data_IF_885202943647
#
_entry.id   IF_885202943647
#
_cell.length_a   1.000
_cell.length_b   1.000
_cell.length_c   1.000
_cell.angle_alpha   90.00
_cell.angle_beta   90.00
_cell.angle_gamma   90.00
#
_symmetry.space_group_name_H-M   'P 1'
#
loop_
_entity.id
_entity.type
_entity.pdbx_description
1 polymer ?
#
# COMPACT_ATOMS: atom_id res chain seq x y z
N UNK A 1 46.18 12.89 41.14
CA UNK A 1 45.57 11.50 41.06
C UNK A 1 43.96 11.59 39.86
N UNK A 2 43.47 11.91 39.20
CA UNK A 2 42.31 12.48 38.80
C UNK A 2 42.32 12.21 37.13
N UNK A 3 43.13 12.02 36.45
CA UNK A 3 42.89 11.97 35.09
C UNK A 3 42.56 10.67 34.41
N UNK A 4 42.30 9.86 35.32
CA UNK A 4 41.98 8.07 34.67
C UNK A 4 40.73 7.95 35.03
N UNK A 5 40.07 8.56 35.99
CA UNK A 5 38.12 8.51 36.13
C UNK A 5 37.66 9.00 35.16
N UNK A 6 37.80 10.26 34.81
CA UNK A 6 37.10 11.14 34.05
C UNK A 6 36.85 10.87 32.48
N UNK A 7 37.93 9.87 32.28
CA UNK A 7 37.89 9.38 30.87
C UNK A 7 37.44 8.04 30.90
N UNK A 8 37.08 7.21 32.27
CA UNK A 8 35.86 6.61 31.95
C UNK A 8 34.86 6.72 32.25
N UNK A 9 34.46 7.87 32.70
CA UNK A 9 32.76 8.81 32.50
C UNK A 9 32.54 9.07 30.91
N UNK A 10 33.91 9.34 30.39
CA UNK A 10 33.58 10.03 29.00
C UNK A 10 33.34 8.51 28.13
N UNK A 11 34.09 7.41 28.20
CA UNK A 11 33.94 6.72 27.13
C UNK A 11 32.33 6.08 27.56
N UNK A 12 32.13 5.60 29.19
CA UNK A 12 30.82 5.28 29.38
C UNK A 12 29.66 5.86 29.08
N UNK A 13 29.56 7.31 28.90
CA UNK A 13 28.57 8.68 28.49
C UNK A 13 28.54 8.09 26.90
N UNK A 14 29.79 8.44 26.24
CA UNK A 14 29.52 8.19 24.67
C UNK A 14 29.14 6.18 24.23
N UNK A 15 29.45 5.69 25.36
CA UNK A 15 28.95 4.33 24.49
C UNK A 15 27.39 4.20 24.86
N UNK A 16 26.73 4.60 26.13
CA UNK A 16 25.45 5.15 26.24
C UNK A 16 24.74 5.89 25.33
N UNK A 17 25.27 6.47 24.40
CA UNK A 17 24.54 7.80 23.93
C UNK A 17 25.26 6.72 22.30
N UNK A 18 26.20 6.28 21.85
CA UNK A 18 26.04 5.20 20.82
C UNK A 18 25.20 3.81 20.98
N UNK A 19 24.41 3.40 21.94
CA UNK A 19 23.71 2.75 22.41
C UNK A 19 22.32 3.30 22.20
N UNK A 20 22.00 4.38 22.72
CA UNK A 20 20.60 4.78 22.34
C UNK A 20 20.36 5.74 21.03
N UNK A 21 21.45 6.30 20.32
CA UNK A 21 21.43 6.41 18.51
C UNK A 21 21.55 4.91 18.14
N UNK A 22 22.20 4.06 18.47
CA UNK A 22 21.72 3.03 17.59
C UNK A 22 20.52 2.00 17.56
N UNK A 23 19.64 2.44 18.80
CA UNK A 23 18.20 2.02 19.00
C UNK A 23 17.08 2.62 18.68
N UNK A 24 17.44 4.05 18.05
CA UNK A 24 17.03 5.01 17.61
C UNK A 24 16.60 4.96 16.29
N UNK A 25 17.89 4.42 15.66
CA UNK A 25 18.33 4.27 13.86
C UNK A 25 17.05 3.24 13.57
N UNK A 26 17.13 2.20 14.36
CA UNK A 26 16.42 0.86 14.16
C UNK A 26 15.13 0.80 14.33
N UNK A 27 14.73 1.62 15.38
CA UNK A 27 12.80 2.21 15.55
C UNK A 27 12.68 3.23 14.69
N UNK A 28 13.84 4.07 13.82
CA UNK A 28 12.68 5.03 13.21
C UNK A 28 12.46 4.60 11.63
N UNK A 29 13.55 3.06 11.19
CA UNK A 29 13.67 2.34 10.28
C UNK A 29 11.92 1.39 10.17
N UNK A 30 11.95 1.00 11.22
CA UNK A 30 10.32 0.16 11.22
C UNK A 30 9.34 0.91 11.14
N UNK A 31 9.88 2.40 12.16
CA UNK A 31 8.71 3.25 12.44
C UNK A 31 8.18 3.74 10.90
N UNK A 32 9.38 4.39 9.90
CA UNK A 32 8.97 4.41 9.10
C UNK A 32 7.97 3.77 8.18
N UNK A 33 8.54 2.52 7.87
CA UNK A 33 8.21 1.25 7.07
C UNK A 33 6.72 1.10 7.68
N UNK A 34 5.81 0.86 9.02
CA UNK A 34 4.72 0.90 8.84
C UNK A 34 3.72 1.91 8.88
N UNK A 35 4.57 3.36 9.15
CA UNK A 35 3.85 4.78 8.86
C UNK A 35 3.39 4.54 7.63
N UNK A 36 4.34 4.53 6.29
CA UNK A 36 4.27 3.97 5.15
C UNK A 36 3.08 3.09 4.81
N UNK A 37 3.51 2.17 5.69
CA UNK A 37 1.74 0.62 5.06
C UNK A 37 1.23 0.84 5.70
N UNK A 38 0.78 1.57 6.70
CA UNK A 38 -0.89 2.11 7.34
C UNK A 38 -1.16 3.00 6.20
N UNK A 39 -0.73 3.81 5.81
CA UNK A 39 -0.80 5.52 5.08
C UNK A 39 -1.47 4.90 3.46
N UNK A 40 -0.32 4.03 3.19
CA UNK A 40 -0.86 3.43 1.62
C UNK A 40 -1.94 2.38 1.66
N UNK A 41 -1.90 1.33 2.65
CA UNK A 41 -3.00 0.84 3.14
C UNK A 41 -4.24 1.24 3.15
N UNK A 42 -4.68 2.52 3.96
CA UNK A 42 -5.82 3.08 4.27
C UNK A 42 -6.15 4.20 2.25
N UNK A 43 -5.29 4.90 2.23
CA UNK A 43 -5.40 5.17 0.84
C UNK A 43 -5.87 3.94 -0.45
N UNK A 44 -4.84 3.35 -0.25
CA UNK A 44 -5.11 2.42 -1.61
C UNK A 44 -6.33 1.66 -2.02
N UNK A 45 -6.41 1.01 -0.77
CA UNK A 45 -8.14 0.35 -0.58
C UNK A 45 -8.95 1.26 -0.75
N UNK A 46 -9.05 2.57 0.08
CA UNK A 46 -10.18 3.34 -0.31
C UNK A 46 -10.65 4.12 -1.07
N UNK A 47 -9.02 3.83 -2.22
CA UNK A 47 -9.46 4.38 -3.37
C UNK A 47 -10.03 3.56 -4.57
N UNK A 48 -9.35 2.23 -4.27
CA UNK A 48 -10.19 0.83 -4.84
C UNK A 48 -11.51 1.14 -5.00
N UNK A 49 -11.86 0.55 -3.39
CA UNK A 49 -13.15 0.42 -3.09
C UNK A 49 -14.22 1.67 -3.69
N UNK A 50 -13.83 2.94 -3.50
CA UNK A 50 -14.36 4.28 -4.27
C UNK A 50 -14.66 4.01 -5.63
N UNK A 51 -13.36 3.46 -6.39
CA UNK A 51 -13.39 3.95 -7.86
C UNK A 51 -14.24 2.78 -8.62
N UNK A 52 -14.05 1.53 -7.39
CA UNK A 52 -14.92 0.32 -8.17
C UNK A 52 -16.67 0.14 -8.12
N UNK A 53 -16.98 1.11 -6.74
CA UNK A 53 -18.22 1.82 -6.18
C UNK A 53 -18.72 3.01 -7.56
N UNK A 54 -17.74 3.70 -8.17
CA UNK A 54 -18.20 4.60 -9.12
C UNK A 54 -18.73 3.90 -10.45
N UNK A 55 -18.60 2.77 -10.59
CA UNK A 55 -18.94 1.82 -11.47
C UNK A 55 -20.06 0.90 -11.40
N UNK A 56 -19.87 0.61 -9.93
CA UNK A 56 -20.91 -0.60 -9.86
C UNK A 56 -21.23 -0.19 -8.16
N UNK A 57 -22.63 0.71 -8.07
CA UNK A 57 -23.18 0.88 -6.36
C UNK A 57 -23.36 -0.07 -5.52
N UNK A 58 -22.49 -1.18 -6.06
CA UNK A 58 -23.41 -2.99 -5.45
C UNK A 58 -22.13 -3.05 -4.42
N UNK A 59 -22.63 -3.41 -2.64
CA UNK A 59 -21.83 -3.29 -2.19
C UNK A 59 -21.12 -4.64 -1.64
N UNK A 60 -21.30 -5.29 -2.34
CA UNK A 60 -20.72 -7.01 -2.67
C UNK A 60 -19.27 -6.51 -2.97
N UNK A 61 -19.55 -5.62 -4.38
CA UNK A 61 -18.51 -5.87 -5.55
C UNK A 61 -17.56 -4.72 -4.64
N UNK A 62 -17.67 -3.83 -3.76
CA UNK A 62 -16.89 -3.06 -3.46
C UNK A 62 -16.39 -3.24 -2.45
N UNK A 63 -16.91 -4.38 -1.42
CA UNK A 63 -16.10 -5.31 -0.79
C UNK A 63 -15.07 -6.31 -1.00
N UNK A 64 -15.51 -6.78 -1.76
CA UNK A 64 -14.72 -7.65 -2.83
C UNK A 64 -13.53 -7.21 -3.03
N UNK A 65 -13.39 -6.22 -4.51
CA UNK A 65 -12.13 -5.32 -4.22
C UNK A 65 -11.39 -5.12 -3.35
N UNK A 66 -12.10 -4.31 -2.55
CA UNK A 66 -11.26 -4.08 -1.04
C UNK A 66 -10.53 -4.68 -0.40
N UNK A 67 -10.90 -6.02 -0.35
CA UNK A 67 -10.33 -7.02 0.52
C UNK A 67 -9.40 -7.77 -0.56
N UNK A 68 -9.75 -8.06 -1.82
CA UNK A 68 -8.78 -8.06 -2.65
C UNK A 68 -7.38 -7.12 -2.75
N UNK A 69 -7.76 -6.13 -2.85
CA UNK A 69 -6.87 -5.35 -2.46
C UNK A 69 -5.63 -4.83 -1.54
N UNK A 70 -6.69 -5.09 -0.12
CA UNK A 70 -6.27 -5.61 1.32
C UNK A 70 -4.64 -6.88 0.80
N UNK A 71 -5.22 -7.87 0.41
CA UNK A 71 -4.50 -9.08 0.38
C UNK A 71 -3.11 -8.59 -0.87
N UNK A 72 -3.51 -8.01 -1.81
CA UNK A 72 -2.54 -8.24 -2.75
C UNK A 72 -1.73 -7.22 -2.13
N UNK A 73 -2.36 -6.05 -2.06
CA UNK A 73 -0.89 -4.51 -1.10
C UNK A 73 -0.65 -4.99 0.01
N UNK A 74 -0.69 -5.17 0.79
CA UNK A 74 -0.23 -6.34 1.95
C UNK A 74 1.05 -6.91 1.29
N UNK A 75 0.80 -8.22 0.44
CA UNK A 75 1.72 -8.96 0.28
C UNK A 75 2.78 -8.40 -0.87
N UNK A 76 2.11 -7.36 -1.68
CA UNK A 76 3.42 -6.42 -1.98
C UNK A 76 4.28 -5.45 -1.82
N UNK A 77 3.60 -4.89 -0.38
CA UNK A 77 4.40 -4.55 0.23
C UNK A 77 5.23 -4.70 1.32
N UNK A 78 4.76 -6.46 1.86
CA UNK A 78 5.95 -7.12 2.19
C UNK A 78 7.04 -7.65 1.90
N UNK A 79 6.95 -7.59 0.31
CA UNK A 79 8.09 -7.80 -0.79
C UNK A 79 8.44 -6.92 -1.30
N UNK A 80 8.29 -5.54 -0.85
CA UNK A 80 8.87 -4.30 -1.40
C UNK A 80 9.48 -3.97 -0.32
N UNK A 81 9.45 -3.90 0.79
CA UNK A 81 10.25 -3.58 2.08
C UNK A 81 11.02 -4.55 2.29
N UNK A 82 11.28 -6.13 2.29
CA UNK A 82 11.93 -6.88 2.14
C UNK A 82 13.03 -6.99 1.46
N UNK A 83 12.75 -6.73 -0.04
CA UNK A 83 13.85 -6.59 -1.01
C UNK A 83 14.51 -5.12 -0.73
N UNK A 84 14.12 -4.00 -0.39
CA UNK A 84 14.72 -2.85 -0.44
C UNK A 84 15.79 -2.59 1.14
N UNK A 85 15.59 -3.56 1.82
CA UNK A 85 16.33 -3.72 3.05
C UNK A 85 17.15 -4.68 2.66
N UNK A 86 16.96 -5.43 1.92
CA UNK A 86 18.24 -6.61 1.32
C UNK A 86 18.81 -5.46 0.45
N UNK A 87 18.61 -4.89 0.13
CA UNK A 87 18.92 -4.14 -1.22
C UNK A 87 20.00 -2.70 -0.84
N UNK A 88 19.40 -2.55 0.73
CA UNK A 88 20.49 -1.34 1.75
C UNK A 88 21.59 -2.15 2.30
N UNK A 89 21.68 -3.50 2.66
CA UNK A 89 22.72 -4.04 3.30
C UNK A 89 22.92 -4.54 2.24
N UNK A 90 22.90 -4.97 0.91
CA UNK A 90 24.05 -5.11 -0.31
C UNK A 90 24.72 -3.71 -0.32
N UNK A 91 24.38 -2.41 -0.25
CA UNK A 91 24.97 -1.51 -0.67
C UNK A 91 25.95 -1.59 0.66
N UNK A 92 25.43 -1.78 1.67
CA UNK A 92 26.48 -1.20 2.46
C UNK A 92 27.53 -1.79 3.10
N UNK A 93 27.41 -3.30 2.39
CA UNK A 93 28.48 -4.30 2.42
C UNK A 93 29.66 -3.92 1.63
N UNK A 94 29.21 -3.36 0.44
CA UNK A 94 30.32 -3.40 -0.72
C UNK A 94 30.52 -2.11 -0.87
N UNK A 95 30.11 -1.08 0.11
CA UNK A 95 30.74 0.02 0.80
C UNK A 95 31.82 -0.24 1.42
N UNK A 96 31.73 -1.05 2.27
CA UNK A 96 32.86 -1.50 3.61
C UNK A 96 33.53 -2.45 2.68
N UNK A 97 33.73 -3.30 1.76
CA UNK A 97 34.54 -3.85 0.93
C UNK A 97 35.49 -2.94 0.39
N UNK A 98 34.81 -1.69 -0.15
CA UNK A 98 35.83 -0.86 -0.68
C UNK A 98 36.58 -0.06 -0.14
N UNK A 99 36.25 0.62 1.41
CA UNK A 99 36.64 1.07 2.59
C UNK A 99 37.70 0.24 3.25
N UNK A 100 37.40 -0.82 3.83
CA UNK A 100 38.30 -1.35 4.41
C UNK A 100 39.17 -2.67 4.31
N UNK A 101 39.02 -2.82 3.35
CA UNK A 101 39.98 -4.32 2.71
C UNK A 101 39.71 -4.94 2.80
N UNK A 102 37.98 -5.53 3.30
CA UNK A 102 37.83 -6.83 3.14
C UNK A 102 37.47 -7.25 4.67
N UNK A 103 37.61 -6.57 5.75
CA UNK A 103 37.08 -7.06 7.39
C UNK A 103 35.75 -6.70 7.11
N UNK A 104 34.88 -7.59 7.15
CA UNK A 104 33.39 -8.00 7.25
C UNK A 104 32.59 -7.68 8.78
N UNK A 105 32.71 -6.31 9.49
CA UNK A 105 32.05 -6.37 10.42
C UNK A 105 30.51 -6.86 10.30
N UNK A 106 30.00 -8.12 10.28
CA UNK A 106 28.42 -8.52 10.12
C UNK A 106 27.97 -8.00 11.59
N UNK A 107 27.91 -6.87 11.88
CA UNK A 107 27.33 -6.68 13.25
C UNK A 107 25.83 -5.33 13.42
N UNK A 108 25.43 -5.71 12.32
CA UNK A 108 24.61 -4.35 11.91
C UNK A 108 23.69 -4.55 11.19
N UNK A 109 22.64 -5.15 11.14
CA UNK A 109 21.79 -5.62 9.95
C UNK A 109 20.61 -5.41 10.67
N UNK A 110 19.47 -4.40 9.84
CA UNK A 110 18.05 -4.44 9.94
C UNK A 110 17.37 -5.77 9.40
N UNK A 111 16.71 -6.34 10.29
CA UNK A 111 15.82 -7.58 10.04
C UNK A 111 15.12 -7.55 8.91
N UNK A 112 15.31 -8.06 7.95
CA UNK A 112 14.34 -7.79 6.32
C UNK A 112 13.04 -8.01 6.85
N UNK A 113 13.07 -9.51 7.40
CA UNK A 113 11.77 -10.27 7.46
C UNK A 113 10.74 -9.24 8.38
N UNK A 114 11.77 -8.82 9.65
CA UNK A 114 10.73 -8.42 10.87
C UNK A 114 10.25 -6.73 9.99
N UNK A 115 11.25 -6.07 9.54
CA UNK A 115 10.57 -5.19 8.54
C UNK A 115 9.21 -5.29 7.60
N UNK A 116 9.46 -6.44 6.65
CA UNK A 116 8.45 -6.58 6.00
C UNK A 116 7.25 -6.98 6.62
N UNK A 117 7.29 -7.93 7.92
CA UNK A 117 5.86 -8.47 8.22
C UNK A 117 5.47 -6.71 9.06
N UNK A 118 6.08 -6.03 9.80
CA UNK A 118 5.80 -5.15 10.43
C UNK A 118 4.96 -3.88 9.21
N UNK A 119 5.43 -3.59 8.10
CA UNK A 119 4.44 -3.17 6.72
C UNK A 119 3.44 -3.78 6.23
N UNK A 120 3.59 -5.32 6.38
CA UNK A 120 2.32 -5.94 5.68
C UNK A 120 1.12 -5.46 6.53
N UNK A 121 2.08 -6.13 8.21
CA UNK A 121 0.29 -5.65 9.23
C UNK A 121 0.10 -4.10 9.36
N UNK A 122 1.08 -3.24 9.07
CA UNK A 122 0.67 -1.80 8.98
C UNK A 122 -0.26 -1.56 8.18
N UNK A 123 0.09 -1.49 6.99
CA UNK A 123 -0.97 -1.93 5.45
C UNK A 123 -2.16 -2.09 5.80
N UNK A 124 -2.51 -3.70 6.13
CA UNK A 124 -3.69 -4.34 6.79
C UNK A 124 -4.67 -4.01 7.97
N UNK A 125 -4.32 -3.26 8.92
CA UNK A 125 -4.56 -2.01 9.45
C UNK A 125 -4.37 -1.21 9.26
N UNK A 126 -4.63 -0.32 7.84
CA UNK A 126 -5.00 1.05 7.31
C UNK A 126 -5.89 0.79 6.49
N UNK A 127 -5.85 -0.83 6.07
CA UNK A 127 -6.68 -1.25 4.97
C UNK A 127 -8.00 -1.96 5.83
N UNK A 128 -8.12 -1.78 7.11
CA UNK A 128 -9.35 -1.83 8.08
C UNK A 128 -10.13 -0.76 7.87
N UNK A 129 -9.68 -0.35 7.91
CA UNK A 129 -10.96 1.15 8.00
C UNK A 129 -11.48 1.65 7.01
N UNK A 130 -11.39 1.84 5.70
CA UNK A 130 -12.45 1.79 4.77
C UNK A 130 -13.69 0.66 4.37
N UNK A 131 -12.84 -0.61 4.82
CA UNK A 131 -13.67 -1.92 4.86
C UNK A 131 -15.00 -1.96 5.91
N UNK A 132 -14.38 -1.59 7.14
CA UNK A 132 -15.39 -1.43 8.04
C UNK A 132 -16.38 -0.24 7.99
N UNK A 133 -15.61 0.91 7.37
CA UNK A 133 -16.53 1.97 7.17
C UNK A 133 -17.57 2.05 6.18
N UNK A 134 -17.34 0.68 5.17
CA UNK A 134 -17.96 0.51 4.09
C UNK A 134 -19.55 -1.02 4.62
N UNK A 135 -19.31 -1.09 5.94
CA UNK A 135 -19.89 -2.93 6.30
C UNK A 135 -21.27 -2.28 6.70
N UNK A 136 -20.84 -1.25 7.53
CA UNK A 136 -22.40 -0.99 8.31
C UNK A 136 -22.97 -0.15 7.53
N UNK A 137 -23.36 0.40 6.24
CA UNK A 137 -23.73 1.08 5.41
C UNK A 137 -24.60 0.78 4.04
N UNK A 138 -26.49 0.56 3.85
CA UNK A 138 -26.75 0.11 3.04
C UNK A 138 -26.96 1.31 1.59
N UNK A 139 -27.34 2.23 1.74
CA UNK A 139 -27.33 3.38 0.94
C UNK A 139 -25.93 3.95 0.12
N UNK A 140 -25.71 3.91 -1.18
CA UNK A 140 -24.35 4.26 -1.27
C UNK A 140 -24.12 5.58 -1.30
N UNK A 141 -25.35 6.70 -1.32
CA UNK A 141 -24.44 7.82 -1.70
C UNK A 141 -23.83 7.93 0.94
N UNK A 142 -24.44 7.88 1.27
CA UNK A 142 -24.33 7.43 2.40
C UNK A 142 -22.87 6.57 3.17
N UNK A 143 -22.67 5.38 2.33
CA UNK A 143 -21.76 4.67 2.12
C UNK A 143 -20.38 5.62 1.92
N UNK A 144 -19.90 6.13 0.64
CA UNK A 144 -19.03 7.10 -0.24
C UNK A 144 -18.81 8.02 1.38
N UNK A 145 -19.98 8.81 1.66
CA UNK A 145 -19.57 9.80 2.46
C UNK A 145 -18.95 9.37 3.54
N UNK A 146 -19.40 7.84 4.10
CA UNK A 146 -19.03 7.58 5.89
C UNK A 146 -17.41 7.04 5.41
N UNK A 147 -17.13 6.40 4.29
CA UNK A 147 -15.80 5.75 3.80
C UNK A 147 -14.87 7.02 4.10
N UNK A 148 -15.21 8.06 2.94
CA UNK A 148 -14.26 9.92 2.93
C UNK A 148 -14.19 10.74 4.24
N UNK A 149 -15.34 10.36 5.25
CA UNK A 149 -15.51 10.81 6.44
C UNK A 149 -14.23 10.17 7.35
N UNK A 150 -13.93 8.83 7.36
CA UNK A 150 -13.46 7.62 7.90
C UNK A 150 -12.06 8.37 7.84
N UNK A 151 -11.58 7.92 6.60
CA UNK A 151 -10.35 7.53 5.99
C UNK A 151 -9.60 9.14 5.82
N UNK A 152 -10.86 10.18 5.93
CA UNK A 152 -10.02 11.34 6.10
C UNK A 152 -9.84 12.01 7.80
N UNK A 153 -10.69 11.12 8.21
CA UNK A 153 -10.24 11.11 9.91
C UNK A 153 -9.02 10.41 10.31
N UNK A 154 -9.01 9.29 9.73
CA UNK A 154 -7.27 8.40 9.88
C UNK A 154 -6.29 8.85 9.24
N UNK A 155 -6.50 9.37 8.33
CA UNK A 155 -5.37 10.26 7.40
C UNK A 155 -4.61 11.44 8.29
N UNK A 156 -5.80 12.53 9.17
CA UNK A 156 -5.82 13.52 10.12
C UNK A 156 -4.55 12.44 11.24
N UNK A 157 -5.19 11.02 12.06
CA UNK A 157 -4.66 10.53 13.16
C UNK A 157 -3.13 9.84 12.68
N UNK A 158 -3.15 8.99 11.27
CA UNK A 158 -1.43 9.13 11.01
C UNK A 158 -0.49 10.12 10.72
N UNK A 159 -0.91 10.89 10.09
CA UNK A 159 -0.01 12.32 10.09
C UNK A 159 0.27 12.60 11.28
N UNK A 160 -0.91 12.94 12.08
CA UNK A 160 -0.32 13.30 13.50
C UNK A 160 0.71 12.38 14.19
N UNK A 161 0.21 11.22 14.55
CA UNK A 161 1.21 9.83 14.81
C UNK A 161 2.32 10.31 14.00
N UNK A 162 2.56 10.27 12.81
CA UNK A 162 3.67 10.22 12.12
C UNK A 162 4.71 11.38 12.43
N UNK A 163 4.16 12.37 12.71
CA UNK A 163 4.45 13.65 13.16
C UNK A 163 4.80 13.59 14.73
N UNK A 164 3.99 13.29 15.13
CA UNK A 164 4.89 12.88 17.28
C UNK A 164 5.91 11.99 16.79
N UNK A 165 5.85 10.90 16.33
CA UNK A 165 7.00 9.78 16.14
C UNK A 165 8.24 10.24 15.78
N UNK A 166 8.38 11.05 14.41
CA UNK A 166 8.59 11.65 14.09
C UNK A 166 9.81 12.51 15.00
N UNK A 167 8.91 13.47 15.55
CA UNK A 167 9.37 14.47 15.86
C UNK A 167 9.62 15.71 15.20
N UNK A 168 8.58 15.59 14.09
CA UNK A 168 8.59 16.71 13.34
C UNK A 168 7.55 17.74 13.18
N UNK A 169 7.24 18.36 12.38
CA UNK A 169 6.04 19.89 12.46
C UNK A 169 4.88 19.01 11.96
N UNK A 170 4.01 18.89 13.26
CA UNK A 170 2.89 18.36 13.04
C UNK A 170 1.87 18.94 11.72
N UNK A 171 1.74 20.55 12.42
CA UNK A 171 0.73 20.41 10.94
C UNK A 171 1.12 20.41 9.38
N UNK A 172 3.07 20.68 9.22
CA UNK A 172 3.45 19.94 7.49
C UNK A 172 3.22 18.87 7.36
N UNK A 173 3.78 17.61 8.47
CA UNK A 173 3.45 16.65 8.00
C UNK A 173 1.89 15.96 7.92
N UNK A 174 0.87 16.65 8.38
CA UNK A 174 -0.18 15.78 8.68
C UNK A 174 -1.17 16.48 6.82
N UNK A 175 -0.74 18.07 6.91
CA UNK A 175 -1.19 18.62 5.35
C UNK A 175 -0.80 17.75 4.48
N UNK A 176 0.47 17.79 4.24
CA UNK A 176 1.21 16.36 3.35
C UNK A 176 0.30 15.21 2.73
N UNK A 177 0.23 14.19 3.95
CA UNK A 177 -0.13 13.34 4.44
C UNK A 177 -2.33 13.33 4.04
N UNK A 178 -2.97 14.20 4.39
CA UNK A 178 -4.02 14.32 3.65
C UNK A 178 -3.77 14.93 2.13
N UNK A 179 -3.72 16.09 1.70
CA UNK A 179 -3.28 16.59 -0.32
C UNK A 179 -2.73 15.71 -0.67
N UNK A 180 -1.58 14.65 -0.07
CA UNK A 180 -1.30 13.76 -0.61
C UNK A 180 -2.41 11.98 -1.16
N UNK A 181 -2.97 11.80 0.28
CA UNK A 181 -4.43 11.07 0.37
C UNK A 181 -5.35 10.94 -0.45
N UNK A 182 -5.96 12.50 -0.15
CA UNK A 182 -7.00 13.01 -1.25
C UNK A 182 -6.75 13.14 -2.98
N UNK A 183 -5.83 13.52 -3.09
CA UNK A 183 -5.09 13.60 -4.87
C UNK A 183 -5.29 12.50 -5.51
N UNK A 184 -4.68 11.01 -4.57
CA UNK A 184 -4.79 10.18 -5.02
C UNK A 184 -6.35 9.34 -5.36
N UNK A 185 -7.08 9.48 -4.56
CA UNK A 185 -8.38 9.14 -4.08
C UNK A 185 -9.08 9.72 -5.69
N UNK A 186 -9.00 11.05 -5.48
CA UNK A 186 -9.54 12.37 -6.84
C UNK A 186 -9.10 11.93 -7.93
N UNK A 187 -7.78 11.21 -8.13
CA UNK A 187 -6.93 10.91 -9.46
C UNK A 187 -7.57 8.97 -9.61
N UNK A 188 -8.02 8.42 -8.14
CA UNK A 188 -8.30 7.00 -8.77
C UNK A 188 -9.51 6.65 -9.21
N UNK A 189 -10.57 7.75 -8.77
CA UNK A 189 -12.23 7.95 -8.73
C UNK A 189 -12.17 8.68 -10.19
N UNK A 190 -11.64 9.57 -10.82
CA UNK A 190 -11.59 10.45 -11.65
C UNK A 190 -11.19 9.08 -13.29
N UNK A 191 -10.39 8.34 -13.18
CA UNK A 191 -9.88 7.34 -13.85
C UNK A 191 -10.91 6.36 -13.95
N UNK A 192 -11.47 5.78 -12.82
CA UNK A 192 -12.32 4.79 -13.06
C UNK A 192 -13.79 5.31 -13.59
N UNK A 193 -13.80 6.66 -13.23
CA UNK A 193 -15.57 6.98 -14.22
C UNK A 193 -15.44 7.52 -16.22
N UNK A 194 -14.00 7.31 -16.02
CA UNK A 194 -13.98 7.89 -17.72
C UNK A 194 -13.94 6.61 -18.10
N UNK A 195 -13.46 5.46 -17.52
CA UNK A 195 -12.86 4.24 -18.09
C UNK A 195 -14.66 3.70 -18.18
N UNK A 196 -15.43 4.15 -16.89
CA UNK A 196 -16.60 3.72 -16.85
C UNK A 196 -17.90 3.87 -17.83
N UNK A 197 -17.19 5.56 -18.21
CA UNK A 197 -18.22 6.23 -19.17
C UNK A 197 -17.79 5.86 -20.72
N UNK A 198 -16.93 5.00 -21.01
CA UNK A 198 -16.59 4.41 -22.38
C UNK A 198 -16.66 3.01 -22.36
N UNK A 199 -16.44 2.39 -21.43
CA UNK A 199 -17.19 0.74 -21.11
C UNK A 199 -18.17 0.43 -21.45
N UNK A 200 -19.45 1.56 -21.13
CA UNK A 200 -21.05 1.13 -21.46
C UNK A 200 -21.24 0.94 -22.99
N UNK A 201 -19.99 1.13 -23.87
CA UNK A 201 -20.57 0.96 -25.04
C UNK A 201 -19.75 -0.61 -25.51
N UNK A 202 -18.85 -1.17 -24.77
CA UNK A 202 -17.89 -2.68 -24.92
C UNK A 202 -18.96 -3.48 -23.92
N UNK A 203 -19.68 -3.32 -22.53
CA UNK A 203 -19.63 -4.39 -21.68
C UNK A 203 -21.06 -4.92 -22.00
N UNK A 204 -21.69 -3.77 -22.33
CA UNK A 204 -23.23 -4.66 -22.42
C UNK A 204 -23.66 -5.71 -23.31
N UNK A 205 -22.76 -5.76 -24.19
CA UNK A 205 -22.88 -6.32 -25.24
C UNK A 205 -22.17 -8.21 -24.59
N UNK A 206 -21.69 -8.11 -24.00
CA UNK A 206 -21.20 -9.18 -23.21
C UNK A 206 -22.11 -9.99 -22.39
N UNK A 207 -22.71 -9.25 -21.22
CA UNK A 207 -23.61 -9.37 -20.06
C UNK A 207 -25.09 -10.36 -20.81
N UNK A 208 -25.09 -9.93 -22.31
CA UNK A 208 -26.36 -9.86 -22.67
C UNK A 208 -26.75 -11.53 -23.42
N UNK A 209 -25.50 -11.95 -23.56
CA UNK A 209 -25.26 -13.47 -23.50
C UNK A 209 -25.12 -14.31 -22.98
N UNK A 210 -25.58 -13.87 -22.07
CA UNK A 210 -25.52 -15.09 -20.62
C UNK A 210 -27.32 -16.17 -21.18
N UNK A 211 -27.72 -15.48 -21.52
CA UNK A 211 -29.38 -16.31 -21.33
C UNK A 211 -30.16 -16.61 -22.48
N UNK A 212 -29.27 -17.07 -23.78
CA UNK A 212 -30.02 -17.82 -25.03
C UNK A 212 -28.82 -18.94 -25.41
N UNK A 213 -29.66 -20.20 -25.65
CA UNK A 213 -28.75 -21.06 -26.27
C UNK A 213 -27.94 -20.60 -27.82
N UNK A 214 -26.88 -21.06 -28.11
CA UNK A 214 -25.84 -21.33 -28.91
C UNK A 214 -26.21 -20.38 -30.14
N UNK A 215 -26.05 -19.14 -30.74
CA UNK A 215 -26.50 -18.98 -32.41
C UNK A 215 -24.90 -18.21 -32.21
N UNK A 216 -24.56 -18.80 -33.81
CA UNK A 216 -23.27 -18.15 -34.68
C UNK A 216 -23.81 -16.66 -35.13
N UNK A 217 -23.06 -15.53 -34.41
CA UNK A 217 -23.23 -14.57 -35.34
C UNK A 217 -21.80 -13.62 -35.76
N UNK A 218 -21.68 -13.91 -37.02
CA UNK A 218 -20.34 -13.37 -37.83
C UNK A 218 -20.90 -11.85 -37.18
N UNK A 219 -19.91 -11.38 -37.01
CA UNK A 219 -19.64 -9.88 -36.51
C UNK A 219 -18.27 -9.61 -37.49
N UNK A 220 -18.48 -9.09 -38.46
CA UNK A 220 -17.52 -8.90 -39.62
C UNK A 220 -16.45 -8.80 -40.04
N UNK A 221 -15.74 -8.61 -38.53
CA UNK A 221 -14.19 -9.27 -39.00
C UNK A 221 -13.77 -10.59 -37.37
N UNK A 222 -14.33 -10.70 -36.62
CA UNK A 222 -14.15 -11.81 -35.80
C UNK A 222 -14.91 -12.95 -35.21
N UNK A 223 -14.13 -14.06 -35.12
CA UNK A 223 -14.52 -15.15 -34.94
C UNK A 223 -14.38 -15.77 -33.57
N UNK A 224 -15.00 -15.28 -32.36
CA UNK A 224 -14.58 -16.48 -30.78
C UNK A 224 -14.48 -17.39 -31.30
N UNK A 225 -14.24 -18.33 -30.94
CA UNK A 225 -14.60 -19.70 -30.51
C UNK A 225 -14.37 -19.94 -28.33
N UNK A 226 -15.44 -20.12 -28.56
CA UNK A 226 -15.12 -20.54 -26.67
C UNK A 226 -15.23 -22.28 -26.32
N UNK A 227 -13.58 -22.76 -26.30
CA UNK A 227 -13.73 -24.30 -26.02
C UNK A 227 -14.04 -24.22 -24.59
N UNK A 228 -14.71 -25.58 -24.01
CA UNK A 228 -15.72 -25.66 -23.22
C UNK A 228 -14.21 -26.07 -21.85
N UNK A 229 -13.12 -25.97 -21.85
CA UNK A 229 -12.50 -27.13 -21.44
C UNK A 229 -11.39 -25.63 -20.60
N UNK A 230 -10.98 -24.79 -21.31
CA UNK A 230 -10.05 -24.20 -20.68
C UNK A 230 -9.99 -22.58 -20.43
N UNK A 231 -10.42 -21.69 -19.28
CA UNK A 231 -10.66 -20.39 -19.38
C UNK A 231 -10.04 -19.24 -20.14
N UNK A 232 -9.56 -19.44 -21.16
CA UNK A 232 -8.99 -18.76 -22.07
C UNK A 232 -9.96 -18.24 -23.56
N UNK A 233 -10.03 -17.14 -23.77
CA UNK A 233 -10.40 -16.28 -25.06
C UNK A 233 -9.32 -16.58 -25.91
N UNK A 234 -8.91 -16.99 -27.04
CA UNK A 234 -8.17 -16.72 -28.03
C UNK A 234 -8.89 -15.90 -29.28
N UNK A 235 -8.47 -14.72 -29.02
CA UNK A 235 -8.65 -13.72 -30.59
C UNK A 235 -7.59 -14.32 -31.38
N UNK A 236 -8.29 -14.92 -32.61
CA UNK A 236 -7.34 -14.77 -33.62
C UNK A 236 -7.98 -13.61 -34.58
N UNK A 237 -6.98 -12.14 -34.63
CA UNK A 237 -7.25 -11.69 -35.74
C UNK A 237 -7.21 -11.68 -37.04
N UNK A 238 -8.06 -11.38 -37.77
CA UNK A 238 -8.04 -11.72 -39.27
C UNK A 238 -7.84 -10.51 -39.97
N UNK A 239 -6.57 -10.00 -39.54
CA UNK A 239 -6.70 -8.62 -40.69
C UNK A 239 -5.07 -8.28 -40.40
#
# INVERSE_FOLDING_TARGET
MESHNVNNSLNVDMEKDQEKAFDFSKRAQWLRAAVLGANDGLVSTASLMMGVGAVKGDIKTMMLSGFAGLVAGACSMAIGEFVSVYSQYDIEVAQMKRENGGEIEKEKLPSPMQAAAASALAFSLGAIVPLLAAAFVKEYKVRVGVILAAVTLALVMFGWLGAVLGKAPVVKSSARVLIGGWLAMAVTFGLTKLVGSHGEDSFEQCIYLRDHPVRFRAASNQICLVLPEYQWILRADVG
#
